data_IF_334397201608
#
_entry.id   IF_334397201608
#
_cell.length_a   1.000
_cell.length_b   1.000
_cell.length_c   1.000
_cell.angle_alpha   90.00
_cell.angle_beta   90.00
_cell.angle_gamma   90.00
#
_symmetry.space_group_name_H-M   'P 1'
#
loop_
_entity.id
_entity.type
_entity.pdbx_description
1 polymer ?
#
# COMPACT_ATOMS: atom_id res chain seq x y z
N UNK A 1 -6.86 -19.64 9.83
CA UNK A 1 -6.17 -18.75 10.23
C UNK A 1 -6.44 -18.61 12.41
N UNK A 2 -5.52 -18.70 12.72
CA UNK A 2 -6.27 -18.24 13.94
C UNK A 2 -6.11 -17.09 14.83
N UNK A 3 -6.23 -16.68 16.04
CA UNK A 3 -5.97 -15.14 16.14
C UNK A 3 -5.20 -14.38 16.53
N UNK A 4 -4.30 -15.09 15.95
CA UNK A 4 -2.64 -14.30 15.73
C UNK A 4 -1.74 -14.83 14.65
N UNK A 5 -2.84 -14.10 13.35
CA UNK A 5 -1.65 -14.88 11.91
C UNK A 5 -0.82 -13.88 11.49
N UNK A 6 0.20 -14.16 11.37
CA UNK A 6 1.33 -13.88 10.53
C UNK A 6 1.45 -13.36 9.11
N UNK A 7 1.38 -12.27 8.51
CA UNK A 7 1.61 -12.62 7.08
C UNK A 7 3.47 -12.28 6.58
N UNK A 8 3.74 -13.30 6.25
CA UNK A 8 5.39 -13.13 5.33
C UNK A 8 5.12 -12.48 4.38
N UNK A 9 4.66 -11.51 4.17
CA UNK A 9 4.99 -11.03 2.36
C UNK A 9 5.31 -9.22 2.43
N UNK A 10 5.92 -8.86 1.31
CA UNK A 10 6.72 -7.72 1.52
C UNK A 10 5.63 -6.82 0.39
N UNK A 11 5.26 -5.83 0.51
CA UNK A 11 4.82 -4.96 -0.26
C UNK A 11 5.51 -3.97 -0.59
N UNK A 12 5.88 -2.99 -1.93
CA UNK A 12 6.44 -2.48 -2.37
C UNK A 12 5.74 -1.75 -2.84
N UNK A 13 6.16 -0.25 -2.79
CA UNK A 13 4.86 0.99 -3.79
C UNK A 13 5.86 2.41 -3.67
N UNK A 14 5.78 2.87 -4.90
CA UNK A 14 6.63 4.64 -4.81
C UNK A 14 5.39 5.24 -4.47
N UNK A 15 5.46 6.37 -3.67
CA UNK A 15 4.89 7.26 -3.13
C UNK A 15 5.29 8.85 -3.29
N UNK A 16 4.87 9.68 -3.99
CA UNK A 16 5.33 11.48 -4.40
C UNK A 16 5.35 11.78 -2.65
N UNK A 17 6.84 12.80 -2.28
CA UNK A 17 6.82 12.69 -1.35
C UNK A 17 6.65 14.34 -1.34
N UNK A 18 6.21 14.82 -1.86
CA UNK A 18 5.24 16.50 -1.64
C UNK A 18 3.90 16.27 -0.78
N UNK A 19 3.17 15.52 -1.59
CA UNK A 19 2.06 15.06 -1.18
C UNK A 19 1.84 14.58 0.05
N UNK A 20 2.94 14.02 0.50
CA UNK A 20 2.90 12.78 1.82
C UNK A 20 3.29 13.98 2.89
N UNK A 21 4.37 14.39 2.65
CA UNK A 21 4.65 15.68 3.46
C UNK A 21 3.53 16.48 3.87
N UNK A 22 2.32 16.59 3.31
CA UNK A 22 1.12 17.51 3.39
C UNK A 22 0.26 16.96 4.06
N UNK A 23 0.69 15.77 4.90
CA UNK A 23 -0.56 15.13 5.92
C UNK A 23 -1.84 14.76 4.69
N UNK A 24 -1.26 13.98 3.47
CA UNK A 24 -2.59 14.06 2.46
C UNK A 24 -2.71 12.71 2.03
N UNK A 25 -1.78 11.39 2.75
CA UNK A 25 -1.97 10.19 2.46
C UNK A 25 -1.60 9.52 3.98
N UNK A 26 -2.88 7.95 3.68
CA UNK A 26 -2.84 7.07 4.80
C UNK A 26 -2.47 5.62 4.15
N UNK A 27 -1.49 4.81 4.55
CA UNK A 27 -1.38 3.53 4.50
C UNK A 27 -3.21 2.57 5.10
N UNK A 28 -3.40 2.22 4.41
CA UNK A 28 -4.85 2.25 4.52
C UNK A 28 -4.42 0.35 4.72
N UNK A 29 -4.67 -0.81 5.83
CA UNK A 29 -4.65 -2.18 5.92
C UNK A 29 -5.81 -2.63 6.52
N UNK A 30 -6.25 -3.43 5.61
CA UNK A 30 -8.14 -3.86 5.41
C UNK A 30 -7.42 -5.39 6.11
N UNK A 31 -8.23 -5.60 7.34
CA UNK A 31 -8.29 -6.97 7.65
C UNK A 31 -8.98 -8.08 7.60
N UNK A 32 -9.21 -8.79 6.90
CA UNK A 32 -10.62 -9.82 5.92
C UNK A 32 -10.65 -11.23 6.95
N UNK A 33 -11.43 -11.93 7.30
CA UNK A 33 -11.72 -13.61 7.64
C UNK A 33 -12.27 -13.65 5.98
N UNK A 34 -11.14 -14.42 5.72
CA UNK A 34 -11.82 -15.50 4.00
C UNK A 34 -12.47 -16.56 4.82
N UNK A 35 -13.73 -16.54 4.09
CA UNK A 35 -14.33 -17.70 4.60
C UNK A 35 -15.09 -18.53 3.27
N UNK A 36 -14.36 -19.86 3.66
CA UNK A 36 -14.40 -20.92 2.61
C UNK A 36 -15.95 -21.59 2.14
N UNK A 37 -16.46 -21.13 3.04
CA UNK A 37 -18.08 -22.08 3.29
C UNK A 37 -19.10 -21.39 2.49
N UNK A 38 -19.80 -21.87 1.50
CA UNK A 38 -20.77 -21.61 0.61
C UNK A 38 -21.72 -20.36 0.50
N UNK A 39 -20.65 -19.83 -0.25
CA UNK A 39 -21.19 -18.38 -1.04
C UNK A 39 -20.80 -17.11 0.06
N UNK A 40 -20.54 -17.15 1.29
CA UNK A 40 -20.41 -16.03 1.93
C UNK A 40 -19.51 -15.05 1.44
N UNK A 41 -19.55 -14.14 1.39
CA UNK A 41 -18.17 -12.74 1.14
C UNK A 41 -17.66 -12.75 2.25
N UNK A 42 -15.98 -12.81 1.83
CA UNK A 42 -15.10 -12.62 3.27
C UNK A 42 -15.74 -11.38 4.10
N UNK A 43 -15.50 -11.22 4.97
CA UNK A 43 -15.68 -10.48 6.33
C UNK A 43 -14.98 -9.68 6.86
N UNK A 44 -14.73 -8.62 6.56
CA UNK A 44 -13.77 -7.27 6.73
C UNK A 44 -14.23 -7.36 8.45
N UNK A 45 -12.83 -6.98 9.03
CA UNK A 45 -12.78 -7.36 10.52
C UNK A 45 -12.29 -6.06 10.67
N UNK A 46 -11.16 -5.50 10.07
CA UNK A 46 -10.90 -4.12 10.67
C UNK A 46 -10.12 -3.25 9.60
N UNK A 47 -10.26 -2.13 9.71
CA UNK A 47 -9.31 -0.96 8.87
C UNK A 47 -8.69 -0.41 9.84
N UNK A 48 -7.07 -0.46 9.66
CA UNK A 48 -6.01 0.63 10.24
C UNK A 48 -6.01 1.56 9.50
N UNK A 49 -5.72 2.37 9.63
CA UNK A 49 -5.17 3.92 8.69
C UNK A 49 -3.70 4.23 9.67
N UNK A 50 -2.32 4.42 9.05
CA UNK A 50 -1.58 5.03 9.24
C UNK A 50 -1.15 6.27 8.31
N UNK A 51 -1.10 7.51 9.03
CA UNK A 51 -0.40 8.84 8.26
C UNK A 51 1.07 8.41 7.82
N UNK A 52 0.94 8.35 6.18
CA UNK A 52 2.19 7.68 5.70
C UNK A 52 3.09 8.83 6.02
N UNK A 53 3.12 10.69 6.43
CA UNK A 53 3.95 11.19 7.09
C UNK A 53 4.51 10.59 8.57
N UNK A 54 3.45 10.02 9.35
CA UNK A 54 4.20 9.39 10.36
C UNK A 54 5.34 8.43 10.41
N UNK A 55 5.12 7.84 9.16
CA UNK A 55 6.17 6.91 8.63
C UNK A 55 7.32 7.69 8.24
N UNK A 56 7.01 8.44 7.67
CA UNK A 56 8.27 9.23 6.75
C UNK A 56 8.66 10.57 7.93
N UNK A 57 8.84 10.42 9.17
CA UNK A 57 9.00 11.26 10.22
C UNK A 57 10.76 10.91 10.47
N UNK A 58 10.93 10.17 9.90
CA UNK A 58 12.27 9.33 10.20
C UNK A 58 13.48 9.79 8.69
N UNK A 59 12.39 9.71 8.05
CA UNK A 59 12.99 9.45 6.36
C UNK A 59 14.00 10.58 6.05
N UNK A 60 15.50 10.49 5.87
CA UNK A 60 16.49 11.55 5.85
C UNK A 60 17.06 11.73 6.81
N UNK A 61 16.80 11.73 8.39
CA UNK A 61 17.72 11.62 9.30
C UNK A 61 18.90 11.16 9.20
N UNK A 62 19.26 10.07 8.72
CA UNK A 62 20.64 9.40 8.39
C UNK A 62 21.28 10.20 6.99
N UNK A 63 22.45 11.19 7.51
CA UNK A 63 23.37 11.62 7.06
C UNK A 63 24.50 10.74 6.80
N UNK A 64 24.47 9.28 6.99
CA UNK A 64 25.31 8.45 6.46
C UNK A 64 24.82 7.64 5.36
N UNK A 65 25.91 8.01 3.96
CA UNK A 65 25.23 6.92 2.94
C UNK A 65 24.78 5.12 2.86
N UNK A 66 24.73 4.35 4.04
CA UNK A 66 24.23 3.21 4.47
C UNK A 66 22.88 3.25 5.02
N UNK A 67 22.47 4.15 5.39
CA UNK A 67 21.10 4.23 6.23
C UNK A 67 20.01 3.86 5.44
N UNK A 68 20.09 3.59 4.31
CA UNK A 68 18.91 3.57 3.72
C UNK A 68 17.99 2.20 3.77
N UNK A 69 19.25 0.88 4.49
CA UNK A 69 18.95 -0.08 5.16
C UNK A 69 17.66 -0.74 6.28
N UNK A 70 17.77 0.44 7.51
CA UNK A 70 17.33 0.25 8.82
C UNK A 70 15.30 -0.03 8.88
N UNK A 71 15.47 -0.98 9.21
CA UNK A 71 13.75 -1.86 8.88
C UNK A 71 12.96 -1.10 10.56
N UNK A 72 12.41 0.16 10.35
CA UNK A 72 12.08 0.35 11.20
C UNK A 72 10.33 -0.31 11.42
N UNK A 73 10.57 -0.59 12.47
CA UNK A 73 8.96 -1.55 13.53
C UNK A 73 7.87 -0.38 13.77
N UNK A 74 6.93 -0.94 13.69
CA UNK A 74 5.30 -0.04 13.74
C UNK A 74 4.43 -0.68 14.27
N UNK A 75 3.54 -0.42 15.29
CA UNK A 75 2.40 -1.37 16.17
C UNK A 75 1.51 -0.30 16.45
N UNK A 76 0.18 -0.80 15.74
CA UNK A 76 -1.09 0.40 16.05
C UNK A 76 -2.11 -0.98 16.47
N UNK A 77 -2.68 -0.61 17.83
CA UNK A 77 -4.15 -1.24 18.55
C UNK A 77 -4.83 -1.12 17.46
N UNK A 78 -5.71 -2.41 17.24
CA UNK A 78 -6.97 -1.92 16.60
C UNK A 78 -7.79 -2.49 17.71
N UNK A 79 -8.63 -1.30 17.12
CA UNK A 79 -10.23 -1.02 18.07
C UNK A 79 -11.33 -1.90 17.28
N UNK A 80 -12.45 -2.65 17.95
CA UNK A 80 -13.97 -2.64 16.71
C UNK A 80 -14.50 -1.15 16.81
N UNK A 81 -15.28 -1.06 15.67
CA UNK A 81 -16.55 -0.31 15.65
C UNK A 81 -17.22 0.02 17.17
N UNK A 82 -16.92 -0.70 17.72
CA UNK A 82 -17.67 -0.95 19.33
C UNK A 82 -16.75 -0.64 20.12
N UNK A 83 -15.78 0.15 19.91
CA UNK A 83 -14.66 0.41 21.07
C UNK A 83 -13.99 -0.51 21.69
N UNK A 84 -14.28 -1.73 21.75
CA UNK A 84 -13.20 -3.25 22.17
C UNK A 84 -11.99 -3.21 21.55
N UNK A 85 -10.89 -3.28 22.75
CA UNK A 85 -9.56 -3.51 21.85
C UNK A 85 -9.67 -4.88 21.14
N UNK A 86 -9.35 -5.12 20.22
CA UNK A 86 -9.55 -6.47 19.52
C UNK A 86 -8.15 -7.20 19.36
N UNK A 87 -6.90 -6.53 19.35
CA UNK A 87 -5.85 -6.66 19.10
C UNK A 87 -5.02 -5.50 18.88
N UNK A 88 -3.78 -6.05 17.78
CA UNK A 88 -2.32 -5.31 17.43
C UNK A 88 -2.12 -5.51 16.44
N UNK A 89 -1.93 -4.67 15.19
CA UNK A 89 -1.07 -4.68 13.88
C UNK A 89 0.32 -4.19 14.57
N UNK A 90 1.22 -5.12 14.31
CA UNK A 90 3.00 -4.74 14.18
C UNK A 90 3.05 -5.41 12.58
N UNK A 91 4.12 -4.17 11.93
CA UNK A 91 4.54 -4.13 10.80
C UNK A 91 5.94 -3.72 10.50
N UNK A 92 7.10 -4.09 9.62
CA UNK A 92 8.33 -3.65 9.46
C UNK A 92 7.75 -2.57 8.20
N UNK A 93 8.73 -1.58 8.12
CA UNK A 93 9.13 -0.88 6.92
C UNK A 93 10.11 -0.54 6.78
N UNK A 94 10.83 0.02 5.77
CA UNK A 94 11.86 0.56 5.11
C UNK A 94 11.54 1.60 3.54
N UNK A 95 12.68 2.21 3.85
CA UNK A 95 12.49 3.02 2.24
C UNK A 95 13.69 2.82 1.57
N UNK A 96 13.47 2.57 -0.01
CA UNK A 96 14.18 2.60 -0.80
C UNK A 96 14.76 4.20 -1.49
N UNK A 97 15.50 4.08 -2.06
CA UNK A 97 16.51 5.20 -2.52
C UNK A 97 14.62 5.89 -3.25
N UNK A 98 14.56 7.44 -3.18
CA UNK A 98 14.10 8.14 -4.03
C UNK A 98 14.73 8.08 -5.90
N UNK A 99 13.18 8.23 -6.11
CA UNK A 99 13.74 8.02 -8.18
C UNK A 99 13.01 9.48 -8.32
N UNK A 100 13.39 10.17 -9.18
CA UNK A 100 12.94 11.46 -10.16
C UNK A 100 11.61 10.58 -10.95
N UNK A 101 11.45 9.51 -11.45
CA UNK A 101 10.14 8.83 -11.82
C UNK A 101 9.85 7.74 -10.91
N UNK A 102 8.83 7.54 -10.87
CA UNK A 102 7.83 6.29 -10.77
C UNK A 102 8.08 5.24 -11.84
N UNK A 103 8.88 4.09 -11.10
CA UNK A 103 9.17 2.89 -12.06
C UNK A 103 8.05 2.62 -13.15
N UNK A 104 8.23 2.34 -14.33
CA UNK A 104 7.59 1.92 -15.42
C UNK A 104 6.69 0.57 -15.19
N UNK A 105 5.74 0.08 -14.50
CA UNK A 105 5.15 -1.40 -14.36
C UNK A 105 5.60 -1.89 -15.06
N UNK A 106 5.86 -2.59 -15.31
CA UNK A 106 6.20 -3.54 -17.03
C UNK A 106 5.01 -4.27 -17.12
N UNK A 107 3.59 -4.52 -15.90
CA UNK A 107 2.71 -5.29 -16.09
C UNK A 107 1.33 -4.43 -16.81
N UNK A 108 1.54 -2.36 -16.86
CA UNK A 108 0.24 -2.26 -16.84
C UNK A 108 0.63 -2.38 -18.39
N UNK A 109 -0.25 -3.41 -19.12
CA UNK A 109 -0.77 -3.87 -20.61
C UNK A 109 -1.29 -2.59 -21.33
N UNK A 110 -0.54 -1.71 -21.73
CA UNK A 110 -0.61 -0.66 -22.32
C UNK A 110 -1.51 -0.62 -23.36
N UNK A 111 -3.07 -0.10 -23.00
CA UNK A 111 -4.36 -0.11 -23.79
C UNK A 111 -4.37 0.57 -25.11
N UNK A 112 -4.02 0.08 -25.93
CA UNK A 112 -3.74 0.04 -27.51
C UNK A 112 -4.50 1.68 -27.65
N UNK A 113 -3.26 3.05 -27.85
CA UNK A 113 -3.96 4.05 -28.25
C UNK A 113 -5.01 3.89 -29.29
N UNK A 114 -5.92 3.73 -29.83
CA UNK A 114 -6.97 3.70 -30.64
C UNK A 114 -6.66 5.27 -31.52
N UNK A 115 -5.85 4.93 -32.46
CA UNK A 115 -5.67 5.77 -33.45
C UNK A 115 -6.57 5.90 -34.19
N UNK A 116 -6.65 7.30 -34.07
CA UNK A 116 -7.66 7.45 -35.20
C UNK A 116 -7.46 7.46 -36.77
N UNK A 117 -7.20 6.76 -37.47
CA UNK A 117 -7.11 6.55 -38.71
C UNK A 117 -8.52 5.70 -39.76
N UNK A 118 -8.82 5.98 -40.31
CA UNK A 118 -9.24 6.82 -41.59
C UNK A 118 -10.19 6.78 -42.52
N UNK A 119 -11.17 7.31 -43.11
CA UNK A 119 -11.96 7.13 -44.22
C UNK A 119 -11.35 6.50 -45.31
N UNK A 120 -11.82 4.69 -45.77
CA UNK A 120 -11.53 4.75 -46.92
C UNK A 120 -12.85 3.98 -47.27
N UNK A 121 -13.39 5.17 -48.32
CA UNK A 121 -14.42 4.83 -49.23
C UNK A 121 -14.29 3.47 -50.02
N UNK A 122 -14.87 2.61 -50.26
CA UNK A 122 -14.66 1.60 -51.44
C UNK A 122 -15.80 2.21 -52.43
N UNK A 123 -15.71 1.95 -53.57
CA UNK A 123 -16.38 1.97 -54.67
C UNK A 123 -16.14 0.39 -55.51
N UNK A 124 -17.37 0.00 -55.39
CA UNK A 124 -17.26 -1.01 -55.92
C UNK A 124 -18.61 -2.55 -56.44
#
# INVERSE_FOLDING_TARGET
>A
GGSNPTWNFNVKFTINLTIAQENHLDLVVKLKSRRKAHGLRDKDIVEVRVLISELLKCFGDDDDDDAAEDEKHMSKSIVTSDGEAQGALAFTHKYGRTVDRPPTDPNVKQRPKRGANGFAESQM
#
